data_IF_173673786952
#
_entry.id   IF_173673786952
#
_cell.length_a   1.000
_cell.length_b   1.000
_cell.length_c   1.000
_cell.angle_alpha   90.00
_cell.angle_beta   90.00
_cell.angle_gamma   90.00
#
_symmetry.space_group_name_H-M   'P 1'
#
loop_
_entity.id
_entity.type
_entity.pdbx_description
1 polymer ?
#
# COMPACT_ATOMS: atom_id res chain seq x y z
N UNK A 1 51.43 -108.43 63.17
CA UNK A 1 51.33 -106.84 62.83
C UNK A 1 52.14 -106.16 63.57
N UNK A 2 52.85 -105.37 62.73
CA UNK A 2 54.22 -104.71 63.43
C UNK A 2 53.07 -103.14 64.50
N UNK A 3 53.47 -102.75 65.60
CA UNK A 3 53.07 -101.72 66.50
C UNK A 3 53.07 -100.25 65.24
N UNK A 4 52.40 -99.81 64.99
CA UNK A 4 52.88 -98.27 64.08
C UNK A 4 52.37 -97.23 65.61
N UNK A 5 53.22 -96.28 65.64
CA UNK A 5 53.03 -95.65 66.87
C UNK A 5 52.19 -94.22 66.75
N UNK A 6 50.98 -93.86 67.31
CA UNK A 6 50.27 -92.73 66.97
C UNK A 6 50.55 -91.52 66.33
N UNK A 7 49.89 -90.92 65.15
CA UNK A 7 50.91 -89.96 64.22
C UNK A 7 51.03 -88.74 64.90
N UNK A 8 52.38 -88.21 64.41
CA UNK A 8 53.45 -87.25 65.97
C UNK A 8 52.97 -86.26 64.28
N UNK A 9 52.14 -85.89 63.58
CA UNK A 9 52.45 -84.79 62.69
C UNK A 9 51.08 -83.60 63.39
N UNK A 10 51.50 -82.07 63.85
CA UNK A 10 51.07 -81.30 64.05
C UNK A 10 51.25 -80.20 62.92
N UNK A 11 50.48 -80.61 61.65
CA UNK A 11 50.45 -79.47 60.74
C UNK A 11 49.47 -78.22 60.78
N UNK A 12 49.23 -77.70 62.10
CA UNK A 12 48.09 -77.16 62.24
C UNK A 12 48.33 -75.29 62.05
N UNK A 13 47.40 -74.40 61.71
CA UNK A 13 47.63 -73.31 61.00
C UNK A 13 46.50 -72.33 61.28
N UNK A 14 46.45 -72.24 62.79
CA UNK A 14 44.72 -71.98 63.35
C UNK A 14 44.16 -72.87 63.09
N UNK A 15 42.60 -72.46 62.78
CA UNK A 15 41.15 -73.75 62.97
C UNK A 15 41.24 -74.30 61.59
N UNK A 16 42.30 -74.35 60.71
CA UNK A 16 42.03 -75.21 59.69
C UNK A 16 43.39 -75.98 59.48
N UNK A 17 43.40 -77.68 59.48
CA UNK A 17 43.99 -78.56 59.22
C UNK A 17 44.28 -78.53 57.05
N UNK A 18 45.52 -78.11 57.16
CA UNK A 18 45.91 -78.04 55.60
C UNK A 18 45.64 -78.85 54.67
N UNK A 19 45.40 -80.10 54.98
CA UNK A 19 44.96 -81.09 54.32
C UNK A 19 43.97 -82.31 54.60
N UNK A 20 43.17 -81.71 53.73
CA UNK A 20 41.58 -82.46 54.57
C UNK A 20 40.72 -83.24 53.60
N UNK A 21 41.96 -83.72 52.52
CA UNK A 21 42.46 -84.77 51.71
C UNK A 21 42.76 -86.07 52.66
N UNK A 22 43.53 -85.82 53.63
CA UNK A 22 44.44 -86.92 54.18
C UNK A 22 43.83 -86.97 55.80
N UNK A 23 42.94 -86.15 56.01
CA UNK A 23 42.22 -86.25 57.19
C UNK A 23 41.62 -87.29 57.34
N UNK A 24 40.37 -87.55 56.74
CA UNK A 24 39.59 -88.59 57.00
C UNK A 24 40.43 -90.06 56.60
N UNK A 25 41.28 -90.12 55.86
CA UNK A 25 42.11 -91.41 55.77
C UNK A 25 42.67 -91.78 57.72
N UNK A 26 43.46 -90.81 57.96
CA UNK A 26 43.77 -90.93 59.28
C UNK A 26 43.02 -91.32 60.41
N UNK A 27 41.65 -90.47 59.81
CA UNK A 27 40.44 -90.92 61.12
C UNK A 27 39.72 -92.64 61.28
N UNK A 28 40.25 -92.99 59.71
CA UNK A 28 39.32 -94.07 60.03
C UNK A 28 40.73 -95.15 60.44
N UNK A 29 41.68 -95.19 59.76
CA UNK A 29 42.77 -95.71 60.10
C UNK A 29 43.38 -95.66 61.96
N UNK A 30 42.70 -94.57 62.68
CA UNK A 30 43.06 -94.58 64.13
C UNK A 30 41.44 -95.81 64.72
N UNK A 31 40.46 -95.70 64.05
CA UNK A 31 38.58 -96.31 63.88
C UNK A 31 39.46 -98.29 64.53
N UNK A 32 39.82 -98.05 62.91
CA UNK A 32 40.38 -99.32 62.88
C UNK A 32 41.55 -100.37 63.71
N UNK A 33 42.35 -99.34 64.35
CA UNK A 33 43.07 -99.68 65.47
C UNK A 33 42.51 -100.11 66.63
N UNK A 34 41.58 -98.96 67.16
CA UNK A 34 41.00 -99.27 68.39
C UNK A 34 40.29 -100.55 68.00
N UNK A 35 39.26 -100.95 67.07
CA UNK A 35 39.03 -102.40 66.97
C UNK A 35 39.27 -103.82 66.74
N UNK A 36 40.53 -103.49 66.43
CA UNK A 36 41.92 -104.74 66.57
C UNK A 36 42.90 -104.50 67.48
N UNK A 37 42.49 -103.67 68.56
CA UNK A 37 43.69 -103.80 69.66
C UNK A 37 43.26 -105.49 70.74
N UNK A 38 44.29 -106.19 70.34
CA UNK A 38 43.77 -107.17 71.40
C UNK A 38 44.53 -107.04 72.49
N UNK A 39 44.46 -106.64 73.75
CA UNK A 39 45.05 -106.22 75.23
C UNK A 39 45.50 -108.21 75.25
N UNK A 40 47.05 -108.24 75.46
CA UNK A 40 47.40 -109.64 75.82
C UNK A 40 47.31 -109.76 77.10
N UNK A 41 46.80 -111.36 77.62
CA UNK A 41 46.53 -111.56 79.10
C UNK A 41 47.46 -111.66 79.37
N UNK A 42 47.37 -110.96 80.44
CA UNK A 42 48.70 -110.83 81.74
C UNK A 42 49.03 -111.64 82.00
N UNK A 43 49.17 -112.97 81.59
CA UNK A 43 49.88 -114.19 82.37
C UNK A 43 51.61 -114.82 81.65
N UNK A 44 51.65 -114.07 80.62
CA UNK A 44 53.03 -114.11 80.46
C UNK A 44 53.23 -112.58 80.00
N UNK A 45 53.23 -111.58 80.74
CA UNK A 45 53.97 -110.18 80.67
C UNK A 45 54.58 -110.25 82.02
N UNK A 46 55.73 -110.00 82.10
CA UNK A 46 56.29 -109.51 83.44
C UNK A 46 55.73 -108.81 84.02
N UNK A 47 55.29 -109.00 84.97
CA UNK A 47 54.16 -107.65 85.81
C UNK A 47 55.82 -106.71 86.44
N UNK A 48 54.67 -105.62 85.55
CA UNK A 48 56.03 -104.34 86.06
C UNK A 48 55.94 -104.15 87.37
N UNK A 49 56.89 -104.22 87.75
CA UNK A 49 57.83 -103.84 89.15
C UNK A 49 57.64 -102.24 89.29
N UNK A 50 57.52 -101.89 90.51
CA UNK A 50 57.09 -100.70 90.63
C UNK A 50 58.75 -99.93 89.98
N UNK A 51 59.49 -100.41 89.53
CA UNK A 51 60.92 -100.24 89.63
C UNK A 51 61.16 -99.88 88.14
N UNK A 52 60.46 -101.18 87.35
CA UNK A 52 59.87 -101.01 86.14
C UNK A 52 59.00 -100.56 85.32
N UNK A 53 57.85 -99.92 85.49
CA UNK A 53 56.75 -98.57 85.86
C UNK A 53 57.93 -97.28 85.76
N UNK A 54 58.48 -97.32 86.93
CA UNK A 54 59.41 -95.90 87.23
C UNK A 54 60.66 -95.86 86.08
N UNK A 55 60.76 -97.12 85.28
CA UNK A 55 61.78 -96.73 84.20
C UNK A 55 61.73 -97.08 83.02
N UNK A 56 60.61 -97.19 82.40
CA UNK A 56 59.66 -96.83 81.45
C UNK A 56 59.23 -95.65 81.48
N UNK A 57 58.71 -94.92 82.96
CA UNK A 57 58.07 -93.96 82.44
C UNK A 57 59.00 -92.34 82.48
N UNK A 58 60.63 -92.82 83.39
CA UNK A 58 61.47 -92.13 82.83
C UNK A 58 61.77 -92.13 81.23
N UNK A 59 62.29 -93.56 80.56
CA UNK A 59 62.08 -93.48 79.39
C UNK A 59 61.15 -93.02 78.52
N UNK A 60 59.98 -92.78 78.89
CA UNK A 60 58.61 -92.27 78.31
C UNK A 60 58.82 -90.44 78.57
N UNK A 61 59.26 -90.49 79.36
CA UNK A 61 59.11 -88.69 79.76
C UNK A 61 60.46 -88.08 79.17
N UNK A 62 61.55 -89.05 78.95
CA UNK A 62 63.13 -88.90 78.41
C UNK A 62 62.16 -88.50 76.64
N UNK A 63 61.80 -89.80 76.39
CA UNK A 63 61.04 -89.63 75.11
C UNK A 63 60.01 -88.48 74.70
N UNK A 64 59.21 -88.26 75.91
CA UNK A 64 58.65 -86.98 75.39
C UNK A 64 59.33 -85.69 75.45
N UNK A 65 60.54 -85.52 76.02
CA UNK A 65 61.39 -84.02 76.43
C UNK A 65 61.95 -84.14 75.01
N UNK A 66 62.57 -84.94 74.23
CA UNK A 66 62.63 -85.54 73.28
C UNK A 66 62.16 -84.83 71.75
N UNK A 67 60.66 -85.44 71.97
CA UNK A 67 59.59 -85.13 71.25
C UNK A 67 59.14 -83.70 71.60
N UNK A 68 59.05 -82.63 72.73
CA UNK A 68 58.90 -81.69 72.45
C UNK A 68 59.79 -80.91 72.13
N UNK A 69 60.89 -80.97 72.09
CA UNK A 69 62.09 -80.34 71.87
C UNK A 69 62.18 -80.56 70.22
N UNK A 70 61.71 -81.88 69.83
CA UNK A 70 61.50 -81.85 68.35
C UNK A 70 60.57 -80.90 67.58
N UNK A 71 59.49 -80.58 68.39
CA UNK A 71 57.74 -80.31 68.40
C UNK A 71 58.54 -78.92 67.82
N UNK A 72 58.76 -78.61 69.55
CA UNK A 72 59.00 -76.83 69.10
C UNK A 72 59.93 -76.31 68.32
N UNK A 73 61.31 -77.45 67.58
CA UNK A 73 62.17 -77.06 67.10
C UNK A 73 61.36 -76.55 65.41
N UNK A 74 60.45 -77.46 65.12
CA UNK A 74 59.21 -77.68 64.35
C UNK A 74 58.41 -76.87 63.87
N UNK A 75 57.86 -76.56 64.94
CA UNK A 75 57.01 -75.18 65.83
C UNK A 75 57.47 -73.95 64.97
N UNK A 76 59.29 -73.87 65.84
CA UNK A 76 59.63 -72.42 65.31
C UNK A 76 60.29 -72.61 63.99
N UNK A 77 60.74 -73.72 62.90
CA UNK A 77 61.06 -73.64 61.84
C UNK A 77 59.80 -73.24 60.86
N UNK A 78 58.51 -73.80 61.48
CA UNK A 78 57.18 -73.62 60.80
C UNK A 78 56.86 -71.82 60.35
N UNK A 79 56.69 -71.60 61.61
CA UNK A 79 56.80 -70.15 61.84
C UNK A 79 57.74 -69.38 61.10
N UNK A 80 59.14 -69.60 61.11
CA UNK A 80 59.85 -69.30 60.22
C UNK A 80 59.67 -68.99 58.42
N UNK A 81 59.09 -70.33 58.28
CA UNK A 81 58.54 -70.07 56.65
C UNK A 81 57.18 -69.52 56.40
N UNK A 82 56.27 -69.66 57.31
CA UNK A 82 55.03 -69.05 57.61
C UNK A 82 55.30 -67.15 57.38
N UNK A 83 56.17 -67.22 58.25
CA UNK A 83 56.54 -65.47 58.20
C UNK A 83 56.83 -65.34 57.21
N UNK A 84 57.84 -65.50 56.68
CA UNK A 84 58.03 -65.83 55.26
C UNK A 84 57.17 -65.69 53.93
N UNK A 85 56.26 -66.70 53.70
CA UNK A 85 55.45 -67.16 52.92
C UNK A 85 54.07 -65.60 52.83
N UNK A 86 53.99 -65.24 54.24
CA UNK A 86 52.97 -63.91 54.68
C UNK A 86 53.50 -62.52 54.11
N UNK A 87 54.70 -62.36 54.18
CA UNK A 87 55.45 -61.55 53.66
C UNK A 87 55.62 -61.57 52.00
N UNK A 88 56.23 -62.82 51.82
CA UNK A 88 55.83 -62.79 49.61
C UNK A 88 54.35 -62.46 49.52
N UNK A 89 53.44 -62.82 50.11
CA UNK A 89 51.86 -62.61 49.73
C UNK A 89 51.34 -61.15 49.95
N UNK A 90 51.90 -60.65 50.68
CA UNK A 90 51.91 -58.89 51.08
C UNK A 90 52.69 -58.28 49.71
N UNK A 91 54.32 -58.63 49.70
CA UNK A 91 54.99 -58.17 48.49
C UNK A 91 53.63 -58.59 47.08
N UNK A 92 53.63 -59.31 46.57
CA UNK A 92 53.01 -59.94 45.74
C UNK A 92 51.56 -58.80 45.46
N UNK A 93 50.88 -59.09 46.81
CA UNK A 93 49.57 -58.31 46.76
C UNK A 93 49.83 -56.23 46.11
N UNK A 94 50.84 -56.09 46.62
CA UNK A 94 51.60 -54.96 46.66
C UNK A 94 52.09 -54.24 45.27
N UNK A 95 52.22 -55.22 44.28
CA UNK A 95 52.83 -55.05 43.26
C UNK A 95 51.72 -55.37 42.26
N UNK A 96 50.54 -56.47 42.78
CA UNK A 96 49.13 -56.40 41.96
C UNK A 96 48.76 -54.76 41.74
N UNK A 97 48.54 -54.13 43.34
CA UNK A 97 48.02 -53.10 43.26
C UNK A 97 49.03 -51.79 42.47
N UNK A 98 49.66 -51.87 42.35
CA UNK A 98 50.50 -51.08 41.53
C UNK A 98 50.20 -51.38 40.19
N UNK A 99 50.28 -52.52 39.63
CA UNK A 99 50.07 -52.31 38.73
C UNK A 99 48.47 -52.21 37.93
N UNK A 100 47.57 -53.36 38.64
CA UNK A 100 46.06 -52.27 38.39
C UNK A 100 45.61 -50.22 38.53
N UNK A 101 46.26 -50.11 39.41
CA UNK A 101 46.63 -48.17 39.15
C UNK A 101 47.37 -48.33 37.97
N UNK A 102 48.33 -48.77 37.41
CA UNK A 102 49.33 -48.49 35.79
C UNK A 102 47.92 -48.79 35.17
N UNK A 103 47.53 -49.85 34.89
CA UNK A 103 46.31 -50.07 33.91
C UNK A 103 45.49 -49.47 33.79
N UNK A 104 44.89 -49.29 34.98
CA UNK A 104 43.48 -48.03 35.32
C UNK A 104 43.76 -46.23 34.53
N UNK A 105 45.15 -45.81 35.02
CA UNK A 105 45.43 -45.09 34.33
C UNK A 105 45.45 -45.06 32.98
N UNK A 106 46.59 -46.08 32.16
CA UNK A 106 46.28 -46.32 31.07
C UNK A 106 45.28 -46.30 30.55
N UNK A 107 44.34 -47.16 30.84
CA UNK A 107 42.83 -47.40 30.11
C UNK A 107 42.19 -45.66 30.13
N UNK A 108 42.74 -44.92 31.19
CA UNK A 108 42.01 -43.70 31.19
C UNK A 108 42.63 -42.70 30.23
N UNK A 109 43.64 -42.85 30.50
CA UNK A 109 44.95 -41.84 29.36
C UNK A 109 44.28 -41.91 27.63
N UNK A 110 44.09 -43.67 27.95
CA UNK A 110 43.34 -43.91 26.13
C UNK A 110 42.05 -43.41 26.32
N UNK A 111 41.22 -43.76 27.18
CA UNK A 111 39.88 -42.56 26.69
C UNK A 111 39.89 -41.43 26.57
N UNK A 112 40.91 -40.48 27.48
CA UNK A 112 40.91 -39.24 27.26
C UNK A 112 41.83 -38.79 26.43
N UNK A 113 42.82 -39.33 25.84
CA UNK A 113 43.31 -39.59 24.43
C UNK A 113 42.51 -39.42 23.50
N UNK A 114 41.27 -40.82 23.09
CA UNK A 114 40.27 -40.79 22.23
C UNK A 114 39.27 -39.89 22.22
N UNK A 115 38.67 -39.46 23.41
CA UNK A 115 37.61 -38.32 22.91
C UNK A 115 38.45 -36.75 22.57
N UNK A 116 39.96 -36.89 23.43
CA UNK A 116 40.12 -35.40 22.45
C UNK A 116 40.38 -35.82 20.60
N UNK A 117 40.97 -36.82 20.02
CA UNK A 117 41.42 -37.13 19.01
C UNK A 117 39.59 -37.07 18.22
N UNK A 118 38.33 -37.57 18.67
CA UNK A 118 37.54 -37.60 18.36
C UNK A 118 37.17 -36.11 18.31
N UNK A 119 36.89 -35.07 19.23
CA UNK A 119 36.90 -33.74 19.66
C UNK A 119 37.61 -32.94 17.83
N UNK A 120 38.61 -33.46 17.84
CA UNK A 120 39.71 -32.62 16.89
C UNK A 120 38.88 -32.70 15.90
N UNK A 121 38.66 -34.18 15.35
CA UNK A 121 37.96 -34.92 14.40
C UNK A 121 36.76 -33.81 13.60
N UNK A 122 35.91 -34.57 14.53
CA UNK A 122 34.67 -33.27 14.74
C UNK A 122 34.79 -32.07 14.41
N UNK A 123 35.68 -30.84 15.29
CA UNK A 123 36.15 -29.64 14.94
C UNK A 123 36.63 -29.70 13.66
N UNK A 124 37.30 -30.55 12.57
CA UNK A 124 38.05 -30.72 11.45
C UNK A 124 36.78 -30.72 10.78
N UNK A 125 35.94 -31.70 10.85
CA UNK A 125 34.87 -31.97 9.77
C UNK A 125 33.89 -30.35 9.41
N UNK A 126 33.57 -30.08 10.45
CA UNK A 126 32.82 -28.88 10.68
C UNK A 126 33.49 -27.94 9.98
N UNK A 127 34.95 -27.33 10.54
CA UNK A 127 35.56 -26.71 9.69
C UNK A 127 35.67 -27.05 8.27
N UNK A 128 35.75 -28.27 7.89
CA UNK A 128 36.10 -28.88 5.90
C UNK A 128 34.45 -28.54 5.81
N UNK A 129 33.50 -28.51 6.19
CA UNK A 129 32.15 -28.35 5.95
C UNK A 129 31.98 -26.70 5.24
N UNK A 130 32.21 -25.92 6.59
CA UNK A 130 32.10 -24.48 6.26
C UNK A 130 33.11 -23.99 5.28
N UNK A 131 34.23 -24.37 5.06
CA UNK A 131 35.15 -23.83 4.32
C UNK A 131 34.46 -24.55 2.58
N UNK A 132 33.85 -25.37 2.48
CA UNK A 132 33.23 -26.23 1.16
C UNK A 132 32.12 -25.66 1.20
N UNK A 133 31.04 -25.14 1.66
CA UNK A 133 30.01 -24.15 1.56
C UNK A 133 30.53 -22.83 1.37
N UNK A 134 31.83 -21.93 1.87
CA UNK A 134 32.38 -21.06 0.98
C UNK A 134 32.96 -21.13 -0.08
N UNK A 135 33.58 -22.12 -0.23
CA UNK A 135 34.43 -22.58 -1.74
C UNK A 135 33.03 -22.73 -2.90
N UNK A 136 32.05 -23.30 -2.41
CA UNK A 136 30.98 -23.63 -3.36
C UNK A 136 30.03 -22.12 -3.62
N UNK A 137 29.96 -21.53 -2.51
CA UNK A 137 29.78 -20.00 -3.14
C UNK A 137 30.51 -18.89 -4.00
N UNK A 138 31.80 -19.37 -3.84
CA UNK A 138 32.70 -18.57 -4.75
C UNK A 138 32.79 -19.21 -5.82
N UNK A 139 32.89 -20.70 -6.15
CA UNK A 139 32.72 -20.97 -7.53
C UNK A 139 31.14 -20.73 -8.26
N UNK A 140 30.25 -20.57 -7.65
CA UNK A 140 28.65 -19.95 -8.19
C UNK A 140 29.18 -18.31 -8.49
N UNK A 141 29.80 -17.84 -7.66
CA UNK A 141 30.01 -16.15 -7.78
C UNK A 141 31.05 -16.24 -9.10
N UNK A 142 31.83 -17.26 -9.65
CA UNK A 142 32.76 -16.87 -10.27
C UNK A 142 32.05 -17.30 -11.63
N UNK A 143 31.11 -17.94 -11.84
CA UNK A 143 30.44 -19.03 -12.75
C UNK A 143 29.37 -17.59 -13.11
N UNK A 144 29.02 -17.00 -12.41
CA UNK A 144 28.40 -15.60 -12.59
C UNK A 144 28.89 -14.69 -13.59
N UNK A 145 29.93 -14.42 -12.72
CA UNK A 145 30.70 -13.09 -13.22
C UNK A 145 31.77 -13.33 -14.55
N UNK A 146 31.64 -15.01 -14.86
CA UNK A 146 32.07 -15.85 -15.63
C UNK A 146 30.67 -15.55 -17.17
N UNK A 147 29.27 -16.01 -16.78
CA UNK A 147 28.20 -15.83 -17.83
C UNK A 147 28.50 -14.13 -18.19
N UNK A 148 28.30 -13.32 -17.39
CA UNK A 148 28.28 -11.90 -17.56
C UNK A 148 29.15 -11.45 -18.11
N UNK A 149 30.70 -11.62 -18.16
CA UNK A 149 31.91 -11.61 -18.90
C UNK A 149 31.44 -11.93 -20.42
N UNK A 150 30.95 -13.31 -20.82
CA UNK A 150 30.79 -13.55 -22.03
C UNK A 150 29.67 -12.93 -22.63
N UNK A 151 28.38 -12.93 -22.13
CA UNK A 151 27.50 -11.67 -22.48
C UNK A 151 28.15 -10.29 -23.00
N UNK A 152 28.91 -9.52 -21.49
CA UNK A 152 29.18 -8.32 -21.95
C UNK A 152 30.42 -8.22 -23.38
N UNK A 153 31.16 -10.01 -23.94
CA UNK A 153 31.56 -9.63 -25.15
C UNK A 153 30.85 -9.88 -25.99
N UNK A 154 30.35 -10.82 -25.58
CA UNK A 154 28.88 -10.54 -27.39
C UNK A 154 28.43 -9.13 -27.50
N UNK A 155 28.10 -8.52 -26.38
CA UNK A 155 27.74 -7.45 -26.75
C UNK A 155 28.26 -6.50 -27.41
N UNK A 156 29.58 -6.43 -26.49
CA UNK A 156 30.58 -5.49 -27.82
C UNK A 156 30.81 -5.75 -28.84
N UNK A 157 30.64 -7.44 -28.91
CA UNK A 157 31.30 -8.33 -30.91
C UNK A 157 29.94 -7.56 -31.20
N UNK A 158 28.81 -7.40 -30.56
CA UNK A 158 27.88 -6.78 -31.45
C UNK A 158 27.70 -5.10 -31.73
N UNK A 159 28.64 -4.54 -30.73
CA UNK A 159 28.40 -3.23 -31.25
C UNK A 159 30.12 -2.52 -31.98
N UNK A 160 30.64 -3.85 -32.15
CA UNK A 160 31.65 -3.53 -32.68
C UNK A 160 31.65 -2.89 -34.27
N UNK A 161 30.91 -3.20 -35.10
CA UNK A 161 30.32 -2.52 -36.18
C UNK A 161 29.77 -1.61 -36.34
N UNK A 162 29.64 -1.02 -35.50
CA UNK A 162 28.70 0.88 -35.07
C UNK A 162 30.20 1.65 -34.78
N UNK A 163 30.83 1.34 -34.43
CA UNK A 163 32.36 1.97 -33.52
C UNK A 163 33.10 1.73 -34.69
N UNK A 164 33.34 0.86 -35.74
CA UNK A 164 33.63 0.77 -37.41
C UNK A 164 33.49 2.37 -37.91
N UNK A 165 32.19 1.84 -37.99
CA UNK A 165 31.42 3.64 -38.49
C UNK A 165 31.71 4.91 -38.20
N UNK A 166 31.72 4.54 -36.51
CA UNK A 166 32.18 5.90 -36.47
C UNK A 166 33.52 6.22 -36.31
N UNK A 167 34.33 5.59 -36.72
CA UNK A 167 35.77 5.89 -36.56
C UNK A 167 36.07 6.03 -38.36
N UNK A 168 34.92 5.65 -38.71
CA UNK A 168 34.56 5.96 -40.38
C UNK A 168 34.84 7.48 -40.56
N UNK A 169 33.33 7.62 -40.05
CA UNK A 169 32.73 9.14 -39.71
C UNK A 169 33.75 9.96 -39.54
N UNK A 170 34.46 9.79 -37.82
CA UNK A 170 35.56 10.54 -37.90
C UNK A 170 36.73 10.89 -38.77
N UNK A 171 36.91 9.67 -39.43
CA UNK A 171 38.43 9.72 -40.45
C UNK A 171 37.55 10.55 -41.81
N UNK A 172 36.20 10.45 -42.30
CA UNK A 172 35.94 11.52 -43.16
C UNK A 172 35.65 12.82 -43.05
N UNK A 173 34.93 12.81 -41.62
CA UNK A 173 34.14 14.40 -41.57
C UNK A 173 35.46 15.04 -40.72
N UNK A 174 36.54 15.95 -40.97
CA UNK A 174 36.85 16.87 -40.14
C UNK A 174 36.40 17.95 -39.11
N UNK A 175 34.96 17.68 -38.70
CA UNK A 175 33.91 18.15 -37.80
C UNK A 175 34.17 17.65 -36.63
N UNK A 176 34.99 16.11 -36.42
CA UNK A 176 34.67 15.59 -35.30
C UNK A 176 36.03 14.79 -35.17
N UNK A 177 36.70 15.83 -33.48
CA UNK A 177 37.68 14.78 -33.17
C UNK A 177 38.13 13.40 -32.73
N UNK A 178 37.25 13.25 -32.39
CA UNK A 178 37.27 11.61 -31.49
C UNK A 178 35.61 11.01 -31.83
N UNK A 179 35.74 9.82 -31.76
CA UNK A 179 34.07 9.35 -31.99
C UNK A 179 33.54 9.49 -30.61
N UNK A 180 34.17 9.70 -29.34
CA UNK A 180 33.47 10.48 -28.15
C UNK A 180 32.67 11.78 -28.71
N UNK A 181 33.49 12.48 -28.93
CA UNK A 181 33.04 13.66 -29.46
C UNK A 181 31.72 14.02 -30.24
N UNK A 182 31.76 12.91 -31.24
CA UNK A 182 30.36 12.15 -32.08
C UNK A 182 29.77 11.75 -31.05
N UNK A 183 29.71 11.23 -30.03
CA UNK A 183 28.39 10.87 -29.56
C UNK A 183 28.21 12.17 -28.57
N UNK A 184 28.92 12.51 -28.12
CA UNK A 184 28.67 13.45 -26.92
C UNK A 184 27.77 14.58 -27.40
N UNK A 185 28.06 15.28 -29.03
CA UNK A 185 27.45 15.97 -29.87
C UNK A 185 26.02 15.33 -30.28
N UNK A 186 26.27 14.25 -30.47
CA UNK A 186 24.76 13.38 -30.55
C UNK A 186 23.80 13.92 -29.50
N UNK A 187 23.93 13.55 -28.23
CA UNK A 187 23.52 13.33 -27.58
C UNK A 187 23.24 14.61 -26.85
N UNK A 188 24.29 15.83 -26.98
CA UNK A 188 23.87 17.52 -26.94
C UNK A 188 22.51 17.43 -27.85
N UNK A 189 22.32 16.62 -29.64
CA UNK A 189 21.54 17.43 -30.36
C UNK A 189 20.05 16.48 -30.28
N UNK A 190 19.92 15.11 -29.53
CA UNK A 190 18.94 14.88 -28.91
C UNK A 190 18.36 15.28 -27.70
N UNK A 191 19.43 15.65 -27.26
CA UNK A 191 18.48 16.98 -25.48
C UNK A 191 18.09 17.47 -26.50
N UNK A 192 18.38 18.78 -26.77
CA UNK A 192 17.54 20.06 -27.85
C UNK A 192 16.50 19.63 -28.45
N UNK A 193 17.17 18.04 -29.15
CA UNK A 193 15.78 18.05 -29.94
C UNK A 193 14.15 17.71 -29.04
N UNK A 194 14.74 17.12 -27.94
CA UNK A 194 13.67 17.03 -26.75
C UNK A 194 13.32 18.31 -26.31
N UNK A 195 14.11 19.26 -25.85
CA UNK A 195 13.76 20.41 -25.61
C UNK A 195 12.69 21.50 -26.23
N UNK A 196 12.97 21.42 -27.59
CA UNK A 196 12.39 22.03 -28.76
C UNK A 196 10.91 21.61 -29.08
N UNK A 197 10.85 20.23 -28.85
CA UNK A 197 9.85 19.69 -29.15
C UNK A 197 9.15 19.99 -27.60
N UNK A 198 9.37 20.33 -26.23
CA UNK A 198 8.44 20.43 -25.28
C UNK A 198 8.33 22.66 -25.62
N UNK A 199 9.51 23.02 -26.12
CA UNK A 199 9.15 24.58 -25.99
C UNK A 199 7.83 24.34 -27.31
N UNK A 200 7.68 23.85 -28.09
CA UNK A 200 6.88 24.10 -29.36
C UNK A 200 5.66 23.50 -28.64
N UNK A 201 5.47 21.99 -28.08
CA UNK A 201 4.50 21.92 -27.72
C UNK A 201 3.28 22.87 -26.64
N UNK A 202 4.49 23.38 -26.04
CA UNK A 202 3.87 24.99 -24.91
C UNK A 202 3.55 26.17 -25.63
N UNK A 203 4.21 25.93 -26.58
CA UNK A 203 3.42 27.63 -27.94
C UNK A 203 2.11 26.93 -28.64
N UNK A 204 2.01 25.59 -28.70
CA UNK A 204 1.01 25.28 -29.56
C UNK A 204 0.00 25.51 -28.85
N UNK A 205 0.04 25.14 -27.44
CA UNK A 205 -1.11 25.17 -26.00
C UNK A 205 -1.10 26.62 -26.16
N UNK A 206 -0.23 27.62 -25.87
CA UNK A 206 -0.76 29.01 -26.32
C UNK A 206 -1.49 29.79 -26.98
N UNK A 207 -0.84 29.02 -28.33
CA UNK A 207 -1.53 29.74 -29.84
C UNK A 207 -3.24 29.20 -29.47
N UNK A 208 -3.43 27.66 -28.99
CA UNK A 208 -5.11 27.25 -28.74
C UNK A 208 -5.76 28.29 -28.05
N UNK A 209 -5.38 28.27 -26.93
CA UNK A 209 -5.64 29.08 -25.47
C UNK A 209 -5.75 30.39 -25.90
N UNK A 210 -5.10 31.27 -27.08
CA UNK A 210 -5.45 32.41 -27.67
C UNK A 210 -6.63 32.51 -28.36
N UNK A 211 -6.24 31.85 -29.45
CA UNK A 211 -7.50 31.07 -30.18
C UNK A 211 -9.04 30.51 -29.66
N UNK A 212 -8.91 30.04 -28.63
CA UNK A 212 -10.27 29.96 -27.69
C UNK A 212 -10.56 31.11 -27.35
N UNK A 213 -9.61 32.41 -26.65
CA UNK A 213 -10.22 33.52 -25.74
C UNK A 213 -10.75 34.16 -26.65
N UNK A 214 -10.28 33.90 -28.28
CA UNK A 214 -10.51 35.12 -29.64
C UNK A 214 -11.83 34.75 -30.07
N UNK A 215 -12.27 33.46 -30.31
CA UNK A 215 -13.45 32.77 -30.14
C UNK A 215 -14.36 33.01 -29.15
N UNK A 216 -14.02 33.39 -27.91
CA UNK A 216 -14.82 33.34 -26.76
C UNK A 216 -15.68 35.42 -26.74
N UNK A 217 -14.14 36.12 -26.94
CA UNK A 217 -14.71 37.60 -27.26
C UNK A 217 -15.05 37.69 -28.63
N UNK A 218 -15.44 37.26 -29.26
CA UNK A 218 -15.95 37.18 -31.02
C UNK A 218 -17.51 37.11 -30.46
N UNK A 219 -17.38 35.74 -30.04
CA UNK A 219 -19.25 35.25 -29.66
C UNK A 219 -19.91 36.69 -28.69
N UNK A 220 -19.28 37.04 -27.45
CA UNK A 220 -19.61 37.57 -26.88
C UNK A 220 -19.79 39.24 -27.49
N UNK A 221 -18.91 39.09 -28.16
CA UNK A 221 -18.89 40.85 -29.43
C UNK A 221 -20.69 40.62 -30.32
N UNK A 222 -20.67 39.40 -30.79
CA UNK A 222 -21.71 38.92 -31.62
C UNK A 222 -23.05 39.03 -30.67
N UNK A 223 -23.05 38.75 -29.53
CA UNK A 223 -24.40 38.45 -28.74
C UNK A 223 -24.47 40.32 -28.49
N UNK A 224 -23.70 40.67 -28.21
CA UNK A 224 -23.95 42.38 -27.71
C UNK A 224 -24.45 43.00 -28.73
N UNK A 225 -23.90 42.91 -30.41
CA UNK A 225 -24.59 43.39 -31.28
C UNK A 225 -25.50 43.18 -31.62
N UNK A 226 -26.01 41.21 -31.73
CA UNK A 226 -27.96 41.31 -31.49
C UNK A 226 -28.37 41.99 -30.40
N UNK A 227 -28.10 41.95 -29.40
CA UNK A 227 -29.16 42.80 -28.33
C UNK A 227 -29.13 44.16 -28.72
N UNK A 228 -28.11 45.03 -29.13
CA UNK A 228 -28.20 45.98 -29.79
C UNK A 228 -29.19 46.42 -30.69
N UNK A 229 -29.11 45.37 -32.28
CA UNK A 229 -29.91 44.97 -32.54
C UNK A 229 -31.33 44.74 -32.32
N UNK A 230 -31.68 44.59 -31.67
CA UNK A 230 -32.96 44.08 -30.66
C UNK A 230 -33.44 45.39 -30.48
N UNK A 231 -32.96 45.80 -29.82
CA UNK A 231 -33.56 47.20 -28.77
C UNK A 231 -33.26 48.37 -29.94
N UNK A 232 -32.66 48.36 -30.83
CA UNK A 232 -32.87 49.51 -32.20
C UNK A 232 -33.92 48.97 -32.90
N UNK A 233 -34.56 48.03 -32.90
CA UNK A 233 -35.70 47.80 -33.90
C UNK A 233 -36.98 47.81 -32.42
N UNK A 234 -36.86 47.35 -31.60
CA UNK A 234 -37.59 48.17 -30.18
C UNK A 234 -37.96 49.87 -30.78
N UNK A 235 -37.10 50.31 -30.68
CA UNK A 235 -36.83 52.04 -30.76
C UNK A 235 -37.38 52.26 -32.05
N UNK A 236 -37.25 51.55 -33.32
CA UNK A 236 -37.61 51.81 -34.22
C UNK A 236 -39.39 51.98 -34.62
N UNK A 237 -40.00 50.90 -33.92
CA UNK A 237 -41.27 50.50 -34.03
C UNK A 237 -41.74 51.42 -32.73
N UNK A 238 -41.40 51.59 -31.82
CA UNK A 238 -41.74 52.93 -31.07
C UNK A 238 -41.75 54.33 -31.52
N UNK A 239 -40.99 55.01 -32.28
CA UNK A 239 -40.88 55.64 -33.30
C UNK A 239 -41.58 56.21 -34.25
N UNK A 240 -41.93 54.53 -34.61
CA UNK A 240 -42.89 54.59 -35.67
C UNK A 240 -44.20 55.20 -35.20
N UNK A 241 -44.63 54.00 -33.97
CA UNK A 241 -45.67 54.16 -33.33
C UNK A 241 -46.25 55.63 -32.92
N UNK A 242 -45.50 56.62 -32.76
CA UNK A 242 -45.57 57.45 -32.17
C UNK A 242 -45.29 58.75 -33.37
N UNK A 243 -44.73 58.34 -34.68
CA UNK A 243 -44.87 59.42 -35.76
C UNK A 243 -46.61 59.12 -36.04
N UNK A 244 -46.80 57.74 -36.25
CA UNK A 244 -48.20 57.72 -37.22
C UNK A 244 -49.46 58.39 -36.09
N UNK A 245 -49.16 57.84 -34.76
CA UNK A 245 -49.81 58.72 -34.02
C UNK A 245 -49.84 60.61 -33.97
N UNK A 246 -48.40 61.17 -34.19
CA UNK A 246 -48.54 62.33 -34.55
C UNK A 246 -49.09 62.86 -35.50
N UNK A 247 -48.97 62.18 -36.92
CA UNK A 247 -49.63 62.19 -38.26
C UNK A 247 -51.35 62.71 -37.63
N UNK A 248 -52.25 60.84 -36.93
CA UNK A 248 -53.69 60.88 -36.85
C UNK A 248 -53.73 62.81 -35.83
N UNK A 249 -53.25 63.18 -34.86
CA UNK A 249 -53.20 64.36 -34.21
C UNK A 249 -53.37 65.63 -35.17
N UNK A 250 -52.66 65.50 -36.07
CA UNK A 250 -52.40 66.59 -36.70
C UNK A 250 -53.47 66.70 -38.28
N UNK A 251 -53.98 65.41 -38.30
CA UNK A 251 -54.91 65.51 -39.11
C UNK A 251 -56.24 66.06 -38.33
N UNK A 252 -56.27 65.74 -37.20
CA UNK A 252 -57.69 65.96 -36.42
C UNK A 252 -57.56 67.32 -36.27
N UNK A 253 -56.36 68.06 -35.76
CA UNK A 253 -55.76 69.67 -35.55
C UNK A 253 -56.16 70.31 -36.80
N UNK A 254 -55.33 69.77 -38.14
CA UNK A 254 -56.44 70.22 -39.22
C UNK A 254 -57.92 70.46 -39.57
N UNK A 255 -58.34 69.19 -39.89
CA UNK A 255 -59.92 69.34 -39.70
C UNK A 255 -60.16 69.88 -38.62
N UNK A 256 -59.78 70.30 -38.03
CA UNK A 256 -60.61 71.57 -36.79
C UNK A 256 -60.29 72.65 -37.11
N UNK A 257 -59.17 73.03 -37.53
CA UNK A 257 -59.34 74.54 -38.05
C UNK A 257 -59.49 74.69 -38.98
N UNK A 258 -59.64 73.58 -39.97
CA UNK A 258 -60.74 73.58 -41.22
C UNK A 258 -61.99 74.37 -40.71
N UNK A 259 -62.31 73.76 -39.61
CA UNK A 259 -64.09 73.16 -39.44
C UNK A 259 -64.77 74.89 -38.71
N UNK A 260 -63.33 75.33 -37.62
CA UNK A 260 -63.38 76.69 -37.18
C UNK A 260 -63.46 77.78 -38.42
N UNK A 261 -62.64 77.62 -39.14
CA UNK A 261 -62.15 78.76 -40.36
C UNK A 261 -63.69 78.63 -41.43
N UNK A 262 -64.18 77.48 -41.69
CA UNK A 262 -65.43 77.34 -42.37
C UNK A 262 -66.27 78.04 -41.89
N UNK A 263 -66.63 77.74 -40.43
CA UNK A 263 -67.50 77.98 -39.51
C UNK A 263 -67.84 79.29 -39.58
N UNK A 264 -66.15 80.49 -39.38
CA UNK A 264 -66.21 81.70 -39.14
C UNK A 264 -66.40 82.24 -40.84
N UNK A 265 -66.09 81.72 -41.75
CA UNK A 265 -66.18 82.07 -43.30
C UNK A 265 -68.06 82.36 -43.37
N UNK A 266 -68.89 81.00 -42.76
CA UNK A 266 -70.14 81.23 -43.30
C UNK A 266 -70.69 82.22 -42.33
N UNK A 267 -70.70 82.34 -40.68
CA UNK A 267 -70.89 83.17 -40.07
C UNK A 267 -70.55 85.03 -41.22
N UNK A 268 -69.37 85.42 -41.24
CA UNK A 268 -69.03 86.68 -42.22
C UNK A 268 -69.66 86.35 -43.57
N UNK A 269 -70.19 85.44 -44.28
CA UNK A 269 -70.96 85.36 -45.41
C UNK A 269 -72.72 85.74 -44.81
N UNK A 270 -73.43 85.20 -44.32
CA UNK A 270 -74.26 85.25 -43.35
C UNK A 270 -74.46 86.62 -42.78
N UNK A 271 -73.35 87.54 -42.03
CA UNK A 271 -73.16 88.60 -42.07
C UNK A 271 -73.48 89.75 -43.21
N UNK A 272 -72.77 89.47 -44.13
CA UNK A 272 -72.63 90.14 -45.31
C UNK A 272 -74.20 90.07 -46.24
N UNK A 273 -74.78 88.98 -46.17
CA UNK A 273 -75.61 88.58 -46.71
C UNK A 273 -77.16 89.43 -45.78
N UNK A 274 -77.18 89.42 -44.38
CA UNK A 274 -77.89 90.64 -43.84
C UNK A 274 -78.08 91.77 -44.09
N UNK A 275 -76.34 92.48 -43.91
CA UNK A 275 -75.98 93.47 -44.62
C UNK A 275 -76.82 94.26 -46.06
N UNK A 276 -76.61 93.23 -46.98
CA UNK A 276 -76.73 93.04 -48.54
C UNK A 276 -77.83 93.63 -48.34
N UNK A 277 -79.21 92.69 -47.87
CA UNK A 277 -80.49 92.76 -47.79
C UNK A 277 -80.72 93.95 -47.17
N UNK A 278 -80.56 94.16 -45.87
CA UNK A 278 -80.52 96.02 -45.37
C UNK A 278 -80.54 97.06 -45.93
N UNK A 279 -79.01 96.80 -47.11
CA UNK A 279 -78.72 98.21 -48.04
C UNK A 279 -79.88 98.05 -48.84
N UNK A 280 -79.96 97.27 -49.30
CA UNK A 280 -81.21 97.08 -50.56
C UNK A 280 -82.44 97.90 -49.95
N UNK A 281 -83.08 97.10 -48.74
CA UNK A 281 -84.46 97.53 -48.16
C UNK A 281 -83.65 99.49 -47.90
N UNK A 282 -82.93 99.63 -47.49
CA UNK A 282 -82.42 101.15 -47.05
C UNK A 282 -82.26 101.82 -47.94
N UNK A 283 -81.99 101.56 -49.42
CA UNK A 283 -81.90 102.48 -50.82
C UNK A 283 -83.80 102.56 -50.96
N UNK A 284 -84.22 101.62 -51.08
CA UNK A 284 -85.56 101.65 -50.93
C UNK A 284 -86.73 102.65 -50.50
N UNK A 285 -86.40 102.83 -49.36
CA UNK A 285 -87.11 103.77 -48.36
C UNK A 285 -86.12 105.33 -48.33
N UNK A 286 -84.96 105.43 -49.22
CA UNK A 286 -84.13 106.83 -48.95
C UNK A 286 -83.56 107.17 -47.10
N UNK A 287 -83.62 106.07 -46.28
CA UNK A 287 -83.13 105.85 -44.96
C UNK A 287 -81.46 105.80 -44.64
N UNK A 288 -81.02 106.15 -44.08
CA UNK A 288 -79.30 106.36 -43.71
C UNK A 288 -79.09 105.41 -43.22
N UNK A 289 -77.82 104.40 -43.70
CA UNK A 289 -77.69 103.32 -43.28
C UNK A 289 -76.89 102.95 -42.51
N UNK A 290 -77.36 102.26 -41.28
CA UNK A 290 -76.04 101.77 -40.19
C UNK A 290 -74.75 100.98 -40.27
N UNK A 291 -74.05 100.95 -39.52
CA UNK A 291 -72.44 100.58 -39.60
C UNK A 291 -72.64 98.86 -39.35
N UNK A 292 -71.59 98.00 -39.93
CA UNK A 292 -71.43 97.29 -40.11
C UNK A 292 -71.95 95.74 -38.69
N UNK A 293 -71.40 96.26 -37.75
CA UNK A 293 -71.73 95.88 -36.47
C UNK A 293 -73.28 95.59 -35.50
N UNK A 294 -74.17 96.59 -35.71
CA UNK A 294 -75.51 96.75 -35.28
C UNK A 294 -76.22 95.66 -36.37
N UNK A 295 -76.74 94.29 -36.39
CA UNK A 295 -76.89 92.79 -36.43
C UNK A 295 -78.47 92.90 -36.26
N UNK A 296 -78.91 92.44 -34.89
CA UNK A 296 -79.98 92.57 -34.07
C UNK A 296 -80.84 93.74 -34.67
N UNK A 297 -80.72 94.90 -34.50
CA UNK A 297 -81.61 96.19 -35.61
C UNK A 297 -81.70 96.58 -36.49
N UNK A 298 -80.78 95.69 -37.71
CA UNK A 298 -80.73 95.85 -39.15
C UNK A 298 -81.77 94.44 -39.37
N UNK A 299 -81.74 93.23 -38.50
CA UNK A 299 -83.09 91.49 -38.82
C UNK A 299 -84.49 92.64 -38.40
N UNK A 300 -84.17 92.95 -36.73
CA UNK A 300 -85.65 94.01 -37.09
C UNK A 300 -86.41 94.52 -38.34
N UNK A 301 -85.04 95.58 -38.81
CA UNK A 301 -85.89 96.29 -40.06
C UNK A 301 -86.62 95.36 -40.98
N UNK A 302 -85.52 94.26 -41.43
CA UNK A 302 -85.62 93.45 -42.61
C UNK A 302 -86.91 92.54 -41.83
N UNK A 303 -87.07 92.45 -40.58
CA UNK A 303 -88.30 91.74 -40.24
C UNK A 303 -89.52 92.05 -40.75
N UNK A 304 -89.31 93.25 -39.85
CA UNK A 304 -90.59 94.36 -40.19
C UNK A 304 -90.66 94.90 -41.72
N UNK A 305 -89.90 95.03 -42.38
CA UNK A 305 -90.37 94.71 -43.72
C UNK A 305 -90.91 93.89 -44.62
N UNK A 306 -90.55 92.89 -44.65
CA UNK A 306 -90.51 90.70 -44.85
C UNK A 306 -92.60 91.04 -44.41
N UNK A 307 -92.55 91.54 -43.44
CA UNK A 307 -94.17 91.36 -42.48
C UNK A 307 -95.05 92.43 -43.76
N UNK A 308 -94.15 93.73 -44.01
CA UNK A 308 -95.14 94.39 -44.32
C UNK A 308 -95.61 93.62 -45.53
N UNK A 309 -94.28 93.44 -46.59
CA UNK A 309 -94.66 92.98 -48.26
C UNK A 309 -95.54 91.71 -48.15
N UNK A 310 -95.40 90.79 -47.12
CA UNK A 310 -96.35 89.60 -46.98
C UNK A 310 -97.73 90.50 -46.62
N UNK A 311 -98.19 91.05 -46.50
CA UNK A 311 -99.23 92.31 -46.07
C UNK A 311 -100.13 92.48 -47.48
N UNK A 312 -98.82 93.41 -48.60
CA UNK A 312 -99.13 93.41 -49.39
C UNK A 312 -99.28 92.45 -50.40
N UNK A 313 -98.77 91.41 -50.21
CA UNK A 313 -98.68 89.78 -51.19
C UNK A 313 -100.59 89.31 -50.79
N UNK A 314 -100.91 89.35 -49.52
CA UNK A 314 -102.18 88.84 -48.56
C UNK A 314 -103.28 89.55 -49.63
N UNK A 315 -102.79 91.40 -49.81
CA UNK A 315 -104.12 92.14 -50.39
C UNK A 315 -104.12 91.40 -51.55
N UNK A 316 -102.71 91.55 -52.31
CA UNK A 316 -103.44 91.47 -53.66
C UNK A 316 -103.67 90.20 -54.36
N UNK A 317 -103.39 89.32 -53.13
CA UNK A 317 -103.76 88.04 -53.58
C UNK A 317 -105.91 88.12 -52.89
N UNK A 318 -106.01 88.31 -52.30
CA UNK A 318 -107.50 88.92 -52.01
C UNK A 318 -108.09 89.73 -53.22
N UNK A 319 -107.42 90.27 -54.15
CA UNK A 319 -108.00 91.16 -54.82
C UNK A 319 -108.17 90.16 -56.24
N UNK A 320 -106.80 89.69 -56.79
CA UNK A 320 -107.14 88.97 -57.94
C UNK A 320 -107.71 87.34 -57.69
N UNK A 321 -108.66 86.73 -55.95
CA UNK A 321 -109.65 86.23 -56.11
C UNK A 321 -111.13 87.09 -56.63
N UNK A 322 -111.13 88.59 -56.25
CA UNK A 322 -112.33 88.82 -56.83
C UNK A 322 -112.91 89.57 -58.25
N UNK A 323 -111.11 89.63 -59.29
CA UNK A 323 -111.45 89.29 -60.56
C UNK A 323 -111.79 88.54 -61.08
N UNK A 324 -111.96 86.56 -60.94
CA UNK A 324 -112.22 86.00 -61.70
C UNK A 324 -113.41 85.52 -61.35
N UNK A 325 -114.29 85.94 -60.20
CA UNK A 325 -116.13 86.41 -60.54
C UNK A 325 -116.61 87.28 -61.43
N UNK A 326 -115.87 87.67 -62.17
CA UNK A 326 -116.82 89.08 -62.60
C UNK A 326 -116.31 88.68 -64.17
N UNK A 327 -115.59 87.81 -65.18
CA UNK A 327 -115.36 87.39 -66.46
C UNK A 327 -116.02 86.16 -66.59
N UNK A 328 -117.07 85.36 -65.81
CA UNK A 328 -117.65 84.35 -66.22
C UNK A 328 -118.91 84.99 -66.79
N UNK A 329 -119.69 85.97 -66.79
CA UNK A 329 -121.14 85.89 -67.35
C UNK A 329 -121.23 86.99 -68.17
N UNK A 330 -120.14 86.78 -69.60
CA UNK A 330 -119.97 88.05 -70.52
C UNK A 330 -120.31 86.60 -71.47
N UNK A 331 -119.90 85.55 -71.72
CA UNK A 331 -119.94 84.15 -73.09
C UNK A 331 -121.28 83.58 -72.87
N UNK A 332 -122.43 84.25 -72.84
CA UNK A 332 -123.48 83.56 -73.24
C UNK A 332 -124.30 84.55 -73.99
N UNK A 333 -123.78 84.45 -75.87
CA UNK A 333 -124.85 84.86 -77.19
C UNK A 333 -124.35 83.95 -78.41
#
# INVERSE_FOLDING_TARGET
MPRVKPTKKLDVLGNLDLRPEEAVGDYLCSKQQDKFFVIPPNSDSAGDSIELIFVNNLRENEAMLKLQDEMLASAKRQSKVNHSRVRNMYKIQERLRRRFIEVNSFIKDCADKKRAAEKTAQGETLYHKELGEGIESFKDSISELKAFREALKATVHEFQPYEKVLDEVVKVSDIFVSPKDCMDRCDALMLAQVEISQLEQQKLNEIENMRQRMVQITNEAALTVLGLKNDLAKLERSYNESRVQCLKWEKILANSKDAITNGAMDKDRTLDGINHLYRILCRRRDVPGWGRGCVEGKLDIIKNEVDILFGVLEQIQSMDGKGKQNEASQDMC
#
